data_IF_872036197618
#
_entry.id   IF_872036197618
#
_cell.length_a   1.000
_cell.length_b   1.000
_cell.length_c   1.000
_cell.angle_alpha   90.00
_cell.angle_beta   90.00
_cell.angle_gamma   90.00
#
_symmetry.space_group_name_H-M   'P 1'
#
loop_
_entity.id
_entity.type
_entity.pdbx_description
1 polymer ?
#
# COMPACT_ATOMS: atom_id res chain seq x y z
N UNK A 1 -13.88 50.38 -72.51
CA UNK A 1 -14.03 49.11 -71.23
C UNK A 1 -13.24 49.86 -70.05
N UNK A 2 -13.33 50.09 -68.72
CA UNK A 2 -13.29 50.98 -68.02
C UNK A 2 -11.87 50.49 -67.31
N UNK A 3 -11.06 51.61 -66.91
CA UNK A 3 -9.34 51.68 -66.54
C UNK A 3 -9.76 51.34 -65.22
N UNK A 4 -11.20 51.82 -64.54
CA UNK A 4 -11.17 50.96 -63.24
C UNK A 4 -11.48 49.42 -62.57
N UNK A 5 -12.09 48.41 -63.32
CA UNK A 5 -12.10 47.00 -63.48
C UNK A 5 -10.60 46.54 -63.52
N UNK A 6 -9.36 47.01 -64.35
CA UNK A 6 -8.23 45.77 -64.34
C UNK A 6 -7.23 47.06 -63.12
N UNK A 7 -7.69 47.87 -62.39
CA UNK A 7 -7.15 47.99 -60.96
C UNK A 7 -7.45 47.61 -59.78
N UNK A 8 -8.70 47.39 -59.93
CA UNK A 8 -9.54 46.41 -58.57
C UNK A 8 -9.54 45.12 -58.78
N UNK A 9 -8.98 44.83 -59.96
CA UNK A 9 -8.40 42.91 -60.16
C UNK A 9 -7.01 43.06 -59.81
N UNK A 10 -6.02 43.98 -60.00
CA UNK A 10 -5.21 43.94 -59.63
C UNK A 10 -4.76 43.86 -58.07
N UNK A 11 -5.71 45.07 -57.38
CA UNK A 11 -5.67 45.41 -56.13
C UNK A 11 -5.96 43.64 -55.09
N UNK A 12 -7.01 43.03 -55.73
CA UNK A 12 -8.17 41.23 -55.04
C UNK A 12 -6.43 40.88 -55.46
N UNK A 13 -5.85 40.98 -56.05
CA UNK A 13 -5.04 39.73 -56.42
C UNK A 13 -3.64 40.03 -55.90
N UNK A 14 -3.38 41.14 -55.39
CA UNK A 14 -2.21 41.56 -54.36
C UNK A 14 -2.39 41.14 -52.69
N UNK A 15 -4.12 41.24 -52.63
CA UNK A 15 -3.86 41.44 -51.41
C UNK A 15 -4.11 39.42 -51.00
N UNK A 16 -4.50 38.67 -52.10
CA UNK A 16 -4.76 37.57 -52.08
C UNK A 16 -3.49 36.49 -51.99
N UNK A 17 -1.92 37.37 -52.38
CA UNK A 17 -1.11 36.70 -52.03
C UNK A 17 0.20 36.89 -51.13
N UNK A 18 -0.48 37.53 -50.02
CA UNK A 18 -0.51 38.27 -48.46
C UNK A 18 -0.85 37.22 -47.55
N UNK A 19 -1.96 36.07 -47.64
CA UNK A 19 -2.76 35.68 -47.02
C UNK A 19 -1.83 33.79 -47.20
N UNK A 20 -1.11 33.80 -48.33
CA UNK A 20 -0.25 32.46 -48.42
C UNK A 20 0.58 31.99 -47.64
N UNK A 21 1.51 33.14 -47.15
CA UNK A 21 2.69 33.61 -46.48
C UNK A 21 2.95 32.47 -45.08
N UNK A 22 1.86 32.10 -44.18
CA UNK A 22 2.03 31.05 -43.70
C UNK A 22 2.09 30.11 -44.25
N UNK A 23 3.52 29.31 -44.27
CA UNK A 23 3.73 28.21 -44.66
C UNK A 23 3.93 27.09 -43.59
N UNK A 24 3.81 25.58 -43.91
CA UNK A 24 3.94 25.00 -42.00
C UNK A 24 5.13 25.16 -41.74
N UNK A 25 5.21 25.27 -40.15
CA UNK A 25 6.40 25.56 -39.64
C UNK A 25 7.28 24.44 -39.99
N UNK A 26 8.54 23.98 -40.46
CA UNK A 26 9.33 23.28 -40.44
C UNK A 26 9.62 22.39 -39.11
N UNK A 27 9.18 21.31 -38.98
CA UNK A 27 9.10 21.10 -37.77
C UNK A 27 10.14 19.46 -37.51
N UNK A 28 11.72 20.12 -37.50
CA UNK A 28 12.92 19.51 -37.97
C UNK A 28 12.77 18.27 -36.78
N UNK A 29 12.16 17.74 -35.91
CA UNK A 29 11.76 16.95 -35.14
C UNK A 29 11.01 16.08 -34.97
N UNK A 30 9.90 16.40 -36.07
CA UNK A 30 8.77 15.61 -36.46
C UNK A 30 9.35 13.76 -37.33
N UNK A 31 9.35 12.83 -36.47
CA UNK A 31 9.72 11.59 -37.36
C UNK A 31 9.26 11.39 -38.44
N UNK A 32 9.86 10.90 -39.69
CA UNK A 32 9.01 10.87 -41.21
C UNK A 32 8.06 9.66 -41.07
N UNK A 33 7.91 8.85 -39.58
CA UNK A 33 7.17 7.70 -39.38
C UNK A 33 6.32 7.36 -37.86
N UNK A 34 5.33 7.74 -38.06
CA UNK A 34 4.86 7.12 -36.52
C UNK A 34 5.20 6.38 -35.78
N UNK A 35 6.34 7.05 -35.36
CA UNK A 35 6.73 5.80 -34.27
C UNK A 35 5.93 5.10 -33.66
N UNK A 36 6.06 3.23 -33.70
CA UNK A 36 5.44 2.58 -32.45
C UNK A 36 5.12 2.75 -32.02
N UNK A 37 4.30 2.99 -30.82
CA UNK A 37 4.20 3.64 -29.50
C UNK A 37 5.17 2.87 -28.24
N UNK A 38 5.94 3.90 -27.78
CA UNK A 38 6.83 3.31 -26.80
C UNK A 38 6.63 1.99 -25.88
N UNK A 39 6.53 1.38 -25.98
CA UNK A 39 6.07 0.30 -24.72
C UNK A 39 6.32 0.57 -23.16
N UNK A 40 7.92 1.45 -23.16
CA UNK A 40 7.42 2.03 -21.74
C UNK A 40 6.79 3.23 -21.57
N UNK A 41 6.22 4.00 -22.38
CA UNK A 41 5.44 4.88 -22.35
C UNK A 41 3.95 4.28 -22.49
N UNK A 42 3.86 2.93 -22.91
CA UNK A 42 2.59 2.25 -23.04
C UNK A 42 2.20 1.84 -21.09
N UNK A 43 3.66 1.27 -20.85
CA UNK A 43 3.05 0.92 -19.60
C UNK A 43 3.16 1.14 -18.54
N UNK A 44 3.91 2.57 -18.23
CA UNK A 44 3.79 3.72 -17.66
C UNK A 44 1.89 3.99 -17.33
N UNK A 45 1.66 4.24 -18.81
CA UNK A 45 0.69 5.07 -19.24
C UNK A 45 -0.81 3.69 -18.17
N UNK A 46 -0.66 2.51 -18.38
CA UNK A 46 -1.38 1.33 -17.72
C UNK A 46 -1.23 0.74 -16.77
N UNK A 47 -0.42 1.67 -16.10
CA UNK A 47 0.05 1.93 -14.21
C UNK A 47 -1.11 3.21 -13.63
N UNK A 48 -1.57 3.84 -14.43
CA UNK A 48 -1.98 5.10 -14.35
C UNK A 48 -3.46 5.24 -13.74
N UNK A 49 -4.03 6.08 -12.87
CA UNK A 49 -4.94 6.55 -12.65
C UNK A 49 -6.20 7.23 -12.93
N UNK A 50 -7.22 6.83 -13.73
CA UNK A 50 -8.38 7.37 -14.62
C UNK A 50 -9.27 8.34 -13.55
N UNK A 51 -9.69 9.36 -13.54
CA UNK A 51 -10.77 10.53 -12.42
C UNK A 51 -11.48 10.33 -12.84
N UNK A 52 -12.92 9.96 -12.23
CA UNK A 52 -14.06 10.15 -12.81
C UNK A 52 -14.35 10.92 -12.51
N UNK A 53 -16.36 11.88 -13.23
CA UNK A 53 -16.75 12.71 -12.80
C UNK A 53 -16.81 12.56 -11.73
N UNK A 54 -17.01 14.01 -10.65
CA UNK A 54 -16.82 13.54 -9.03
C UNK A 54 -18.50 14.07 -9.51
N UNK A 55 -19.62 13.26 -8.95
CA UNK A 55 -21.22 13.22 -8.42
C UNK A 55 -21.54 14.26 -7.22
N UNK A 56 -22.55 14.47 -7.47
CA UNK A 56 -23.08 15.48 -6.55
C UNK A 56 -22.07 17.35 -6.60
N UNK A 57 -21.63 17.69 -7.57
CA UNK A 57 -21.33 18.68 -7.68
C UNK A 57 -21.48 19.59 -9.24
N UNK A 58 -21.40 21.15 -9.28
CA UNK A 58 -21.75 21.48 -10.62
C UNK A 58 -20.84 21.18 -11.37
N UNK A 59 -20.76 20.78 -13.20
CA UNK A 59 -20.01 20.40 -14.28
C UNK A 59 -18.80 21.19 -14.36
N UNK A 60 -18.88 22.69 -14.01
CA UNK A 60 -17.90 23.15 -13.64
C UNK A 60 -16.80 22.56 -13.00
N UNK A 61 -17.10 22.59 -11.43
CA UNK A 61 -16.65 22.23 -10.49
C UNK A 61 -15.89 20.82 -9.90
N UNK A 62 -16.85 20.17 -10.59
CA UNK A 62 -16.19 18.59 -10.99
C UNK A 62 -15.15 18.65 -11.60
N UNK A 63 -15.39 19.56 -12.92
CA UNK A 63 -14.34 19.57 -14.09
C UNK A 63 -12.92 20.27 -12.98
N UNK A 64 -12.84 21.68 -12.63
CA UNK A 64 -12.08 21.85 -12.41
C UNK A 64 -11.72 21.61 -10.94
N UNK A 65 -12.17 20.12 -10.41
CA UNK A 65 -11.36 19.94 -9.36
C UNK A 65 -10.56 18.53 -9.76
N UNK A 66 -11.54 17.64 -10.39
CA UNK A 66 -10.48 16.48 -11.11
C UNK A 66 -9.66 17.19 -12.14
N UNK A 67 -9.62 18.03 -12.89
CA UNK A 67 -8.15 19.01 -13.21
C UNK A 67 -6.91 19.51 -12.26
N UNK A 68 -7.36 19.68 -10.99
CA UNK A 68 -6.16 19.80 -9.88
C UNK A 68 -5.89 19.03 -9.32
N UNK A 69 -6.65 17.43 -9.15
CA UNK A 69 -6.44 16.27 -8.91
C UNK A 69 -5.46 15.40 -9.55
N UNK A 70 -5.96 15.50 -11.08
CA UNK A 70 -4.41 15.00 -11.73
C UNK A 70 -3.37 16.19 -12.11
N UNK A 71 -3.81 17.42 -12.27
CA UNK A 71 -2.38 18.07 -11.74
C UNK A 71 -1.42 17.63 -11.03
N UNK A 72 -1.93 17.59 -9.81
CA UNK A 72 -1.36 17.23 -8.66
C UNK A 72 -0.65 15.48 -8.28
N UNK A 73 -1.47 14.90 -9.02
CA UNK A 73 -0.73 13.49 -9.17
C UNK A 73 0.30 13.12 -10.62
N UNK A 74 -0.04 14.34 -11.44
CA UNK A 74 1.01 13.90 -12.47
C UNK A 74 2.30 15.31 -12.59
N UNK A 75 2.54 15.81 -11.28
CA UNK A 75 3.29 16.56 -10.40
C UNK A 75 4.59 15.39 -9.72
N UNK A 76 3.79 14.86 -9.22
CA UNK A 76 4.28 13.23 -8.55
C UNK A 76 4.95 12.34 -9.25
N UNK A 77 5.11 12.36 -10.34
CA UNK A 77 5.75 11.33 -11.18
C UNK A 77 4.71 10.29 -11.31
N UNK A 78 3.22 10.66 -11.53
CA UNK A 78 2.20 9.32 -11.95
C UNK A 78 1.54 9.86 -13.18
N UNK A 79 1.04 9.24 -13.71
CA UNK A 79 0.07 9.48 -15.26
C UNK A 79 -1.40 9.28 -14.27
N UNK A 80 -2.00 10.79 -14.47
CA UNK A 80 -3.42 10.66 -14.26
C UNK A 80 -3.82 11.69 -15.61
N UNK A 81 -4.85 10.90 -15.62
CA UNK A 81 -5.96 11.74 -16.78
C UNK A 81 -7.68 12.03 -16.29
N UNK A 82 -7.99 12.56 -17.16
CA UNK A 82 -9.63 12.97 -17.16
C UNK A 82 -10.41 13.31 -17.72
N UNK A 83 -11.86 12.62 -17.38
CA UNK A 83 -12.11 13.23 -18.88
C UNK A 83 -12.75 11.89 -19.64
N UNK A 84 -12.96 11.73 -20.93
CA UNK A 84 -13.19 10.12 -21.91
C UNK A 84 -12.08 9.34 -20.58
N UNK A 85 -13.51 7.86 -20.59
CA UNK A 85 -12.69 6.73 -20.21
C UNK A 85 -11.42 6.10 -20.46
N UNK A 86 -10.51 6.06 -19.68
CA UNK A 86 -9.15 5.10 -20.46
C UNK A 86 -9.31 3.89 -19.70
N UNK A 87 -9.00 2.80 -19.66
CA UNK A 87 -8.36 1.52 -19.71
C UNK A 87 -7.41 1.90 -18.66
N UNK A 88 -7.25 2.74 -17.69
CA UNK A 88 -5.56 2.91 -16.84
C UNK A 88 -5.88 1.72 -15.42
N UNK A 89 -5.29 1.71 -15.09
CA UNK A 89 -4.85 0.44 -13.80
C UNK A 89 -5.71 1.10 -12.33
N UNK A 90 -5.93 2.30 -12.31
CA UNK A 90 -7.05 2.86 -11.12
C UNK A 90 -8.21 3.84 -11.80
N UNK A 91 -9.52 3.83 -10.57
CA UNK A 91 -10.33 4.50 -11.19
C UNK A 91 -10.42 5.10 -9.63
N UNK A 92 -10.56 6.63 -9.68
CA UNK A 92 -10.76 7.47 -8.68
C UNK A 92 -12.48 8.10 -9.20
N UNK A 93 -13.40 7.49 -8.06
CA UNK A 93 -14.85 8.14 -8.26
C UNK A 93 -14.59 9.10 -6.87
N UNK A 94 -15.60 9.82 -7.13
CA UNK A 94 -16.17 10.91 -6.25
C UNK A 94 -17.18 11.00 -5.77
N UNK A 95 -18.36 11.16 -4.88
CA UNK A 95 -19.65 11.64 -4.59
C UNK A 95 -19.68 12.60 -3.45
N UNK A 96 -19.58 14.06 -3.77
CA UNK A 96 -20.08 15.20 -3.12
C UNK A 96 -21.38 15.02 -2.38
N UNK A 97 -21.37 14.73 -1.18
CA UNK A 97 -22.77 14.97 -0.69
C UNK A 97 -22.71 16.36 0.53
N UNK A 98 -24.15 17.01 0.47
CA UNK A 98 -24.21 18.36 0.91
C UNK A 98 -24.11 18.31 2.38
N UNK A 99 -23.75 18.69 3.56
CA UNK A 99 -23.54 18.31 4.94
C UNK A 99 -25.06 19.38 5.42
N UNK A 100 -26.20 18.56 5.54
CA UNK A 100 -27.90 19.23 5.70
C UNK A 100 -27.76 19.39 7.29
N UNK A 101 -26.97 18.10 8.17
CA UNK A 101 -27.16 18.13 9.30
C UNK A 101 -26.42 19.15 10.56
N UNK A 102 -25.60 19.43 10.25
CA UNK A 102 -25.10 20.51 11.46
C UNK A 102 -24.42 21.76 10.90
N UNK A 103 -25.52 22.70 11.09
CA UNK A 103 -25.27 23.87 10.26
C UNK A 103 -23.69 24.57 11.11
N UNK A 104 -23.75 24.35 12.71
CA UNK A 104 -22.30 24.64 12.95
C UNK A 104 -20.70 24.32 12.13
N UNK A 105 -20.96 23.84 11.35
CA UNK A 105 -19.71 22.72 10.45
C UNK A 105 -19.42 24.15 9.56
N UNK A 106 -18.34 24.66 8.76
CA UNK A 106 -17.74 25.60 8.35
C UNK A 106 -17.54 24.55 6.81
N UNK A 107 -17.71 23.45 7.06
CA UNK A 107 -17.53 22.40 5.85
C UNK A 107 -18.63 22.52 5.10
N UNK A 108 -19.44 22.47 3.51
CA UNK A 108 -20.80 22.48 3.37
C UNK A 108 -20.62 21.77 2.55
N UNK A 109 -19.27 20.49 2.53
CA UNK A 109 -19.68 19.59 1.31
C UNK A 109 -18.63 18.59 2.06
N UNK A 110 -19.09 17.63 2.06
CA UNK A 110 -18.16 15.52 2.17
C UNK A 110 -18.23 14.93 1.06
N UNK A 111 -17.21 15.06 0.53
CA UNK A 111 -16.86 14.21 -0.79
C UNK A 111 -15.83 12.89 -0.24
N UNK A 112 -16.95 12.06 -0.49
CA UNK A 112 -16.55 10.09 -0.19
C UNK A 112 -15.60 9.95 -1.71
N UNK A 113 -14.45 9.28 -1.32
CA UNK A 113 -13.69 9.31 -2.64
C UNK A 113 -13.58 7.58 -2.63
N UNK A 114 -13.97 6.59 -3.54
CA UNK A 114 -13.48 5.63 -3.62
C UNK A 114 -12.09 5.42 -4.99
N UNK A 115 -11.31 4.64 -4.38
CA UNK A 115 -10.28 4.12 -5.61
C UNK A 115 -10.73 2.66 -5.95
N UNK A 116 -10.82 2.49 -7.56
CA UNK A 116 -10.94 0.71 -7.86
C UNK A 116 -9.92 0.76 -8.66
N UNK A 117 -9.56 -0.63 -8.50
CA UNK A 117 -8.71 -1.42 -9.76
C UNK A 117 -8.94 -1.55 -10.98
N UNK A 118 -8.76 -1.93 -12.27
CA UNK A 118 -9.21 -2.28 -13.62
C UNK A 118 -10.16 -3.42 -13.47
N UNK A 119 -10.43 -4.02 -12.23
CA UNK A 119 -11.42 -5.11 -12.39
C UNK A 119 -13.16 -4.38 -11.62
N UNK A 120 -12.81 -3.11 -11.15
CA UNK A 120 -13.43 -2.95 -10.51
C UNK A 120 -13.76 -2.86 -9.03
N UNK A 121 -12.93 -3.50 -8.46
CA UNK A 121 -12.96 -3.85 -7.26
C UNK A 121 -12.13 -2.95 -6.37
N UNK A 122 -12.86 -2.57 -5.12
CA UNK A 122 -12.60 -1.30 -4.53
C UNK A 122 -10.93 -0.90 -3.78
N UNK A 123 -9.99 -0.86 -3.91
CA UNK A 123 -8.85 -0.99 -3.04
C UNK A 123 -8.62 -0.01 -2.09
N UNK A 124 -9.51 1.23 -1.88
CA UNK A 124 -9.67 1.64 -0.68
C UNK A 124 -10.90 2.64 -0.90
N UNK A 125 -11.19 3.90 0.08
CA UNK A 125 -12.29 4.91 0.20
C UNK A 125 -11.80 5.72 1.61
N UNK A 126 -12.11 7.33 1.31
CA UNK A 126 -11.78 7.65 2.41
C UNK A 126 -13.08 8.82 2.12
N UNK A 127 -13.52 10.12 3.20
CA UNK A 127 -14.34 11.34 3.18
C UNK A 127 -13.03 12.39 3.52
N UNK A 128 -13.88 13.30 2.89
CA UNK A 128 -12.81 15.03 3.07
C UNK A 128 -13.97 15.86 2.80
N UNK A 129 -13.58 16.03 4.18
CA UNK A 129 -14.81 17.54 4.25
C UNK A 129 -14.02 18.47 3.89
N UNK A 130 -14.40 19.34 3.35
CA UNK A 130 -13.52 20.51 2.14
C UNK A 130 -14.04 21.38 2.65
N UNK A 131 -13.35 22.79 3.31
CA UNK A 131 -13.52 24.00 3.49
C UNK A 131 -14.08 25.07 2.27
N UNK A 132 -14.84 25.43 2.58
CA UNK A 132 -15.81 26.76 1.71
C UNK A 132 -16.61 26.68 1.81
N UNK A 133 -17.73 28.10 1.06
CA UNK A 133 -18.65 28.24 1.35
C UNK A 133 -19.49 27.79 0.60
N UNK A 134 -20.74 27.98 -0.06
CA UNK A 134 -21.48 26.88 -1.54
C UNK A 134 -21.12 27.74 -2.26
N UNK A 135 -20.84 29.08 -2.39
CA UNK A 135 -20.93 29.80 -3.54
C UNK A 135 -18.95 29.76 -4.13
N UNK A 136 -18.20 29.63 -3.22
CA UNK A 136 -17.37 29.08 -3.63
C UNK A 136 -16.79 27.76 -4.58
N UNK A 137 -17.97 26.85 -4.03
CA UNK A 137 -17.72 25.72 -4.48
C UNK A 137 -18.98 25.37 -5.84
N UNK A 138 -20.14 26.15 -5.78
CA UNK A 138 -20.52 26.42 -6.93
C UNK A 138 -20.16 26.59 -7.67
N UNK A 139 -19.21 27.82 -8.19
CA UNK A 139 -18.19 28.63 -8.99
C UNK A 139 -16.69 28.33 -9.24
N UNK A 140 -16.00 27.39 -8.36
CA UNK A 140 -14.76 26.76 -8.40
C UNK A 140 -13.89 27.87 -8.09
N UNK A 141 -14.01 28.13 -6.85
CA UNK A 141 -12.46 29.04 -6.00
C UNK A 141 -11.33 28.07 -6.03
N UNK A 142 -10.71 28.68 -7.11
CA UNK A 142 -8.98 28.31 -7.41
C UNK A 142 -8.47 28.05 -6.22
N UNK A 143 -8.59 28.61 -4.66
CA UNK A 143 -7.81 28.53 -3.96
C UNK A 143 -7.94 27.15 -3.30
N UNK A 144 -9.71 26.92 -3.04
CA UNK A 144 -10.27 25.82 -2.39
C UNK A 144 -9.91 24.53 -3.75
N UNK A 145 -10.21 24.57 -4.52
CA UNK A 145 -9.62 23.39 -5.75
C UNK A 145 -8.69 22.91 -5.69
N UNK A 146 -7.15 24.08 -5.40
CA UNK A 146 -6.39 23.41 -5.77
C UNK A 146 -5.93 22.62 -4.20
N UNK A 147 -6.27 23.42 -3.04
CA UNK A 147 -5.96 22.55 -1.91
C UNK A 147 -6.71 21.15 -1.81
N UNK A 148 -7.98 20.99 -2.32
CA UNK A 148 -8.42 19.39 -2.05
C UNK A 148 -8.00 18.58 -3.00
N UNK A 149 -7.41 19.46 -4.44
CA UNK A 149 -6.53 18.96 -5.21
C UNK A 149 -5.20 17.93 -4.78
N UNK A 150 -4.18 18.87 -4.21
CA UNK A 150 -3.27 18.30 -3.54
C UNK A 150 -3.67 17.19 -2.59
N UNK A 151 -4.38 17.46 -1.67
CA UNK A 151 -5.10 16.39 -0.13
C UNK A 151 -5.69 15.33 -0.76
N UNK A 152 -6.05 15.25 -1.63
CA UNK A 152 -6.96 13.94 -2.58
C UNK A 152 -5.87 13.46 -3.34
N UNK A 153 -4.75 14.09 -3.82
CA UNK A 153 -3.74 13.38 -4.77
C UNK A 153 -2.88 12.58 -3.58
N UNK A 154 -2.59 13.11 -2.54
CA UNK A 154 -1.81 13.03 -1.14
C UNK A 154 -2.09 11.78 -0.83
N UNK A 155 -3.51 11.73 -0.64
CA UNK A 155 -4.22 9.97 0.13
C UNK A 155 -4.23 9.00 -0.93
N UNK A 156 -4.70 9.29 -2.48
CA UNK A 156 -4.21 8.19 -3.17
C UNK A 156 -3.36 7.92 -3.24
N UNK A 157 -2.08 8.40 -3.40
CA UNK A 157 -0.88 7.86 -3.06
C UNK A 157 -0.16 6.74 -2.49
N UNK A 158 -0.79 7.29 -0.72
CA UNK A 158 -0.92 6.72 0.22
C UNK A 158 -1.53 5.01 0.31
N UNK A 159 -2.68 5.15 -0.47
CA UNK A 159 -3.42 3.91 -0.89
C UNK A 159 -2.84 3.23 -1.53
N UNK A 160 -2.62 3.64 -2.85
CA UNK A 160 -1.81 2.77 -4.10
C UNK A 160 -0.33 2.21 -3.59
N UNK A 161 0.14 3.36 -2.14
CA UNK A 161 1.35 2.46 -1.67
C UNK A 161 1.67 1.42 -1.02
N UNK A 162 0.12 1.38 -0.64
CA UNK A 162 -0.24 0.16 0.99
C UNK A 162 -0.86 -0.84 -0.01
N UNK A 163 -1.41 -0.92 -1.26
CA UNK A 163 -1.82 -2.11 -2.22
C UNK A 163 -0.91 -2.86 -2.33
N UNK A 164 0.13 -1.76 -3.06
CA UNK A 164 1.57 -2.26 -3.67
C UNK A 164 1.99 -2.81 -2.84
N UNK A 165 2.31 -2.52 -1.59
CA UNK A 165 3.16 -3.48 -0.81
C UNK A 165 2.31 -4.66 -0.05
N UNK A 166 1.14 -4.91 0.00
CA UNK A 166 0.33 -5.72 0.01
C UNK A 166 0.12 -6.97 -0.57
N UNK A 167 0.09 -6.57 -2.15
CA UNK A 167 0.30 -7.05 -3.12
C UNK A 167 1.73 -8.05 -3.41
N UNK A 168 3.03 -7.15 -2.91
CA UNK A 168 4.14 -7.70 -2.72
C UNK A 168 4.68 -8.66 -1.72
N UNK A 169 3.71 -8.69 -0.58
CA UNK A 169 3.47 -9.17 0.43
C UNK A 169 2.76 -10.60 0.33
N UNK A 170 1.81 -10.35 -0.57
CA UNK A 170 1.69 -11.67 -1.32
C UNK A 170 2.04 -12.57 -2.05
N UNK A 171 2.89 -11.96 -3.12
CA UNK A 171 3.93 -12.28 -4.07
C UNK A 171 5.04 -13.48 -3.17
N UNK A 172 5.68 -12.21 -2.00
CA UNK A 172 6.36 -12.80 -1.07
C UNK A 172 6.26 -14.13 -0.27
N UNK A 173 5.07 -14.47 0.38
CA UNK A 173 4.43 -15.29 1.04
C UNK A 173 4.23 -16.56 0.01
N UNK A 174 4.03 -16.52 -1.35
CA UNK A 174 3.62 -17.29 -2.65
C UNK A 174 5.10 -17.62 -3.14
N UNK A 175 5.85 -16.61 -2.66
CA UNK A 175 7.73 -17.50 -2.94
C UNK A 175 8.03 -18.04 -1.87
N UNK A 176 8.38 -19.42 -2.56
CA UNK A 176 8.50 -20.78 -1.75
C UNK A 176 9.75 -20.34 -0.66
N UNK A 177 9.18 -20.85 0.14
CA UNK A 177 10.34 -20.87 1.85
C UNK A 177 10.88 -21.97 2.00
N UNK A 178 11.83 -22.40 1.81
CA UNK A 178 12.69 -23.62 2.31
C UNK A 178 13.17 -23.78 3.89
N UNK A 179 13.13 -24.57 4.72
CA UNK A 179 13.00 -24.68 5.90
C UNK A 179 14.30 -25.84 6.37
N UNK A 180 15.39 -24.97 6.57
CA UNK A 180 16.38 -26.32 6.92
C UNK A 180 16.28 -26.62 8.67
N UNK A 181 16.57 -27.88 8.49
CA UNK A 181 16.41 -28.38 10.21
C UNK A 181 16.62 -27.54 11.29
N UNK A 182 16.12 -27.18 12.34
CA UNK A 182 16.48 -26.61 13.17
C UNK A 182 17.59 -27.06 14.06
N UNK A 183 18.89 -26.42 15.06
CA UNK A 183 19.59 -26.87 15.62
C UNK A 183 20.00 -25.99 17.00
N UNK A 184 20.97 -27.12 17.73
CA UNK A 184 21.33 -26.93 19.00
C UNK A 184 20.44 -26.58 20.30
N UNK A 185 19.10 -27.17 19.88
CA UNK A 185 17.97 -27.42 21.10
C UNK A 185 18.47 -28.49 21.65
N UNK A 186 17.59 -28.71 22.87
CA UNK A 186 18.26 -29.95 23.31
C UNK A 186 17.62 -30.78 23.50
N UNK A 187 17.35 -32.06 23.92
CA UNK A 187 16.16 -32.82 23.92
C UNK A 187 15.69 -33.62 22.73
N UNK A 188 14.57 -33.31 22.38
CA UNK A 188 14.03 -33.62 20.47
C UNK A 188 13.63 -32.05 20.15
N UNK A 189 14.18 -31.18 20.69
CA UNK A 189 13.82 -29.66 20.48
C UNK A 189 14.45 -29.29 19.09
N UNK A 190 15.12 -30.09 18.43
CA UNK A 190 15.69 -29.66 16.86
C UNK A 190 14.48 -30.40 16.20
N UNK A 191 13.43 -31.50 16.44
CA UNK A 191 13.03 -32.13 15.55
C UNK A 191 11.47 -31.17 15.72
N UNK A 192 11.20 -31.15 16.91
CA UNK A 192 10.40 -30.55 17.36
C UNK A 192 9.92 -29.29 16.94
N UNK A 193 10.44 -28.21 17.32
CA UNK A 193 10.70 -27.21 16.38
C UNK A 193 10.51 -26.96 15.08
N UNK A 194 11.35 -27.95 14.26
CA UNK A 194 11.87 -27.65 12.95
C UNK A 194 10.10 -28.34 12.28
N UNK A 195 9.48 -28.75 13.32
CA UNK A 195 8.08 -29.73 12.49
C UNK A 195 7.27 -28.50 12.91
N UNK A 196 6.93 -27.84 14.28
CA UNK A 196 6.69 -26.75 14.51
C UNK A 196 6.45 -25.48 13.87
N UNK A 197 7.36 -24.95 13.63
CA UNK A 197 7.75 -24.00 12.51
C UNK A 197 6.91 -24.45 10.90
N UNK A 198 6.95 -25.00 10.61
CA UNK A 198 6.96 -25.76 9.49
C UNK A 198 5.20 -25.72 9.42
N UNK A 199 4.48 -26.27 10.43
CA UNK A 199 3.02 -25.96 10.74
C UNK A 199 2.96 -24.51 10.54
N UNK A 200 3.15 -24.00 11.49
CA UNK A 200 3.01 -22.65 11.93
C UNK A 200 3.04 -21.29 10.55
N UNK A 201 3.85 -21.55 9.82
CA UNK A 201 4.21 -20.75 8.60
C UNK A 201 3.07 -21.63 7.42
N UNK A 202 2.97 -22.47 7.78
CA UNK A 202 1.95 -23.11 6.58
C UNK A 202 0.39 -22.58 6.83
N UNK A 203 -0.41 -22.51 8.15
CA UNK A 203 -1.02 -22.14 8.51
C UNK A 203 -1.40 -20.81 8.62
N UNK A 204 -0.39 -19.45 8.12
CA UNK A 204 -0.25 -18.52 8.21
C UNK A 204 0.01 -18.10 6.23
N UNK A 205 -0.14 -19.44 5.82
CA UNK A 205 -0.03 -18.58 4.66
C UNK A 205 0.60 -19.06 3.39
N UNK A 206 2.36 -19.32 3.79
CA UNK A 206 3.70 -19.29 3.22
C UNK A 206 3.72 -20.51 2.55
N UNK A 207 4.15 -20.38 1.89
CA UNK A 207 4.19 -21.77 0.22
C UNK A 207 5.89 -21.99 0.97
N UNK A 208 5.45 -23.52 1.55
CA UNK A 208 6.59 -24.03 2.30
C UNK A 208 7.26 -25.04 0.95
N UNK A 209 8.20 -25.10 0.19
CA UNK A 209 8.69 -26.02 -0.80
C UNK A 209 9.44 -27.26 -0.28
N UNK A 210 9.05 -28.25 -1.23
CA UNK A 210 10.04 -29.64 -0.60
C UNK A 210 11.05 -29.92 -1.04
N UNK A 211 11.58 -28.85 -1.78
CA UNK A 211 13.06 -29.20 -2.41
C UNK A 211 13.51 -27.42 -2.18
N UNK A 212 14.91 -27.54 -1.93
CA UNK A 212 15.64 -26.32 -1.86
C UNK A 212 16.01 -25.51 -3.04
N UNK A 213 16.25 -26.28 -4.11
CA UNK A 213 16.36 -25.29 -5.80
C UNK A 213 14.65 -24.29 -5.95
N UNK A 214 14.01 -25.26 -5.46
CA UNK A 214 12.32 -24.41 -5.62
C UNK A 214 12.03 -23.28 -4.98
N UNK A 215 13.05 -22.84 -4.09
CA UNK A 215 12.97 -21.86 -2.88
C UNK A 215 13.10 -20.81 -3.13
N UNK A 216 12.69 -19.52 -2.98
CA UNK A 216 13.19 -18.18 -3.09
C UNK A 216 13.57 -18.03 -1.72
N UNK A 217 13.46 -18.25 -0.67
CA UNK A 217 13.76 -18.05 0.91
C UNK A 217 14.39 -19.35 1.70
N UNK A 218 15.17 -19.06 2.46
CA UNK A 218 15.83 -20.08 3.44
C UNK A 218 15.60 -19.44 4.63
N UNK A 219 14.63 -20.36 5.28
CA UNK A 219 14.81 -20.39 6.92
C UNK A 219 16.09 -20.81 7.38
N UNK A 220 16.72 -20.47 8.36
CA UNK A 220 17.17 -21.21 9.70
C UNK A 220 16.90 -20.44 10.84
N UNK A 221 17.41 -21.79 11.79
CA UNK A 221 16.77 -21.75 13.38
C UNK A 221 17.72 -22.41 13.71
N UNK A 222 18.37 -21.15 14.82
CA UNK A 222 19.46 -22.03 15.87
C UNK A 222 19.29 -21.45 17.46
N UNK A 223 19.03 -22.66 18.09
CA UNK A 223 19.23 -22.55 19.15
C UNK A 223 20.28 -22.41 20.21
N UNK A 224 20.09 -21.67 21.32
CA UNK A 224 20.71 -21.55 22.56
C UNK A 224 20.12 -21.45 23.99
N UNK A 225 20.63 -22.26 24.52
CA UNK A 225 20.50 -22.19 25.93
C UNK A 225 21.87 -22.00 26.98
N UNK A 226 21.54 -21.37 27.59
CA UNK A 226 22.74 -20.68 28.80
C UNK A 226 22.71 -21.76 29.82
N UNK A 227 23.93 -21.83 30.25
CA UNK A 227 24.47 -22.53 31.78
C UNK A 227 22.82 -22.64 32.43
N UNK A 228 22.45 -23.34 33.76
CA UNK A 228 21.89 -22.97 34.91
C UNK A 228 22.13 -22.09 35.84
N UNK A 229 21.72 -20.59 35.74
CA UNK A 229 22.00 -19.84 37.16
C UNK A 229 20.84 -19.76 38.03
N UNK A 230 20.84 -19.61 39.69
CA UNK A 230 20.09 -19.45 40.55
C UNK A 230 18.88 -20.54 39.99
N UNK A 231 19.02 -21.58 39.71
CA UNK A 231 17.50 -22.47 38.95
C UNK A 231 17.30 -22.41 38.22
N UNK A 232 17.10 -21.52 37.11
CA UNK A 232 17.24 -20.64 36.00
C UNK A 232 17.97 -20.97 34.71
N UNK A 233 17.18 -21.06 33.49
CA UNK A 233 18.21 -21.26 32.26
C UNK A 233 17.70 -20.11 31.28
N UNK A 234 18.24 -19.02 30.54
CA UNK A 234 18.34 -18.54 29.82
C UNK A 234 18.17 -19.22 28.06
N UNK A 235 17.11 -18.97 27.06
CA UNK A 235 17.05 -20.03 26.12
C UNK A 235 16.95 -18.78 25.13
N UNK A 236 17.41 -18.92 23.73
CA UNK A 236 17.77 -17.92 22.95
C UNK A 236 17.13 -18.64 22.00
N UNK A 237 16.44 -18.26 20.57
CA UNK A 237 16.30 -18.72 19.35
C UNK A 237 16.52 -18.25 18.62
N UNK A 238 17.45 -17.69 17.34
CA UNK A 238 18.13 -16.60 16.24
C UNK A 238 17.15 -17.35 14.99
N UNK A 239 16.18 -17.09 14.49
CA UNK A 239 15.59 -17.07 13.24
C UNK A 239 16.38 -16.53 12.13
N UNK A 240 17.13 -16.97 11.05
CA UNK A 240 17.64 -15.77 10.23
C UNK A 240 16.96 -16.61 8.83
N UNK A 241 16.86 -15.62 8.31
CA UNK A 241 15.98 -15.54 6.75
C UNK A 241 17.25 -15.14 5.35
N UNK A 242 17.29 -16.16 4.91
CA UNK A 242 17.93 -15.18 3.70
C UNK A 242 17.60 -15.92 2.34
N UNK A 243 18.35 -15.40 1.58
CA UNK A 243 17.67 -16.02 0.05
C UNK A 243 18.69 -16.99 -0.07
N UNK A 244 18.07 -17.42 -1.07
CA UNK A 244 18.58 -18.91 -2.20
C UNK A 244 20.11 -18.87 -2.31
N UNK A 245 20.48 -17.46 -2.69
CA UNK A 245 21.99 -17.30 -2.83
C UNK A 245 23.19 -17.51 -1.01
N UNK A 246 22.02 -17.36 -0.49
CA UNK A 246 23.05 -17.04 1.31
C UNK A 246 23.12 -16.10 1.65
N UNK A 247 22.57 -15.12 1.16
CA UNK A 247 22.41 -13.31 1.86
C UNK A 247 21.19 -13.31 2.85
N UNK A 248 22.00 -13.17 4.10
CA UNK A 248 21.22 -12.73 5.16
C UNK A 248 20.30 -11.31 4.81
N UNK A 249 18.69 -12.02 4.44
CA UNK A 249 17.74 -11.02 4.62
C UNK A 249 17.13 -10.09 5.91
N UNK A 250 16.93 -10.64 6.72
CA UNK A 250 16.74 -10.75 8.12
C UNK A 250 17.11 -11.61 8.75
N UNK A 251 16.72 -11.24 10.12
CA UNK A 251 16.44 -11.98 11.55
C UNK A 251 15.66 -11.51 12.59
N UNK A 252 14.65 -12.22 13.06
CA UNK A 252 14.26 -12.55 14.45
C UNK A 252 14.73 -13.51 15.63
N UNK A 253 15.02 -12.71 16.81
CA UNK A 253 15.40 -13.32 17.90
C UNK A 253 14.30 -13.39 18.98
N UNK A 254 14.23 -14.52 19.49
CA UNK A 254 13.49 -14.35 21.09
C UNK A 254 14.11 -15.27 21.74
N UNK A 255 13.70 -14.96 22.82
CA UNK A 255 14.37 -14.61 23.77
C UNK A 255 13.23 -15.06 25.52
N UNK A 256 13.89 -15.79 25.91
CA UNK A 256 13.16 -16.55 27.45
C UNK A 256 13.77 -16.79 28.40
N UNK A 257 13.46 -17.23 30.02
CA UNK A 257 13.96 -17.56 31.01
C UNK A 257 13.33 -18.27 31.34
N UNK A 258 13.55 -19.74 31.62
CA UNK A 258 13.06 -20.71 32.14
C UNK A 258 13.30 -21.55 33.27
N UNK A 259 12.66 -22.52 33.99
CA UNK A 259 13.54 -23.30 34.98
C UNK A 259 14.43 -24.39 34.42
N UNK A 260 15.80 -24.63 35.03
CA UNK A 260 16.23 -25.39 34.66
C UNK A 260 16.31 -26.27 34.68
N UNK A 261 16.52 -27.23 33.45
CA UNK A 261 16.26 -28.56 33.20
C UNK A 261 14.80 -28.57 32.24
N UNK A 262 13.91 -27.76 32.16
CA UNK A 262 12.79 -27.55 31.49
C UNK A 262 12.69 -28.41 29.91
N UNK A 263 13.60 -28.07 28.88
CA UNK A 263 13.69 -28.78 27.98
C UNK A 263 14.96 -29.57 27.81
N UNK A 264 15.04 -30.44 28.71
CA UNK A 264 15.54 -31.37 28.56
C UNK A 264 15.34 -32.98 27.90
N UNK A 265 14.26 -32.41 27.87
CA UNK A 265 13.69 -33.74 26.91
C UNK A 265 12.42 -33.41 26.13
N UNK A 266 11.50 -33.37 26.28
CA UNK A 266 10.36 -32.84 25.44
C UNK A 266 9.86 -31.50 25.17
N UNK A 267 10.42 -31.30 24.32
CA UNK A 267 9.92 -29.97 23.68
C UNK A 267 8.39 -29.79 23.09
N UNK A 268 7.59 -30.06 22.59
CA UNK A 268 6.13 -30.73 22.31
C UNK A 268 4.89 -29.42 22.08
N UNK A 269 4.45 -29.23 23.27
CA UNK A 269 3.63 -27.96 22.81
C UNK A 269 3.98 -26.71 23.08
N UNK A 270 5.38 -26.84 24.08
CA UNK A 270 6.20 -25.64 23.61
C UNK A 270 6.39 -24.96 22.45
N UNK A 271 7.15 -25.88 21.37
CA UNK A 271 7.48 -25.74 19.99
C UNK A 271 6.49 -25.22 19.62
N UNK A 272 5.68 -25.06 19.63
CA UNK A 272 4.35 -25.15 19.03
C UNK A 272 3.73 -23.36 19.12
N UNK A 273 4.08 -23.05 20.18
CA UNK A 273 3.79 -21.41 20.91
C UNK A 273 4.95 -20.81 20.54
N UNK A 274 6.04 -21.42 20.55
CA UNK A 274 7.71 -20.73 19.83
C UNK A 274 7.32 -20.94 18.32
N UNK A 275 6.97 -21.41 17.72
CA UNK A 275 6.66 -21.03 16.30
C UNK A 275 5.74 -20.33 16.18
N UNK A 276 4.60 -20.36 16.61
CA UNK A 276 3.28 -19.26 16.21
C UNK A 276 4.01 -18.01 16.60
N UNK A 277 5.00 -17.94 17.66
CA UNK A 277 5.21 -16.72 17.95
C UNK A 277 6.33 -15.85 16.99
N UNK A 278 6.86 -16.81 16.07
CA UNK A 278 7.94 -16.68 15.19
C UNK A 278 7.41 -16.31 14.09
N UNK A 279 5.97 -16.28 13.94
CA UNK A 279 5.31 -16.53 12.23
C UNK A 279 5.40 -15.30 12.34
N UNK A 280 5.00 -14.16 12.80
CA UNK A 280 4.97 -12.74 12.59
C UNK A 280 6.38 -11.68 11.96
N UNK A 281 7.44 -12.34 13.39
CA UNK A 281 8.87 -11.81 12.50
C UNK A 281 9.72 -12.18 11.65
N UNK A 282 9.11 -13.09 11.03
CA UNK A 282 9.58 -14.46 9.91
C UNK A 282 8.94 -13.81 8.78
N UNK A 283 8.00 -13.39 8.57
CA UNK A 283 6.88 -13.28 7.73
C UNK A 283 7.04 -11.83 6.89
N UNK A 284 7.49 -10.41 8.33
CA UNK A 284 7.84 -9.49 8.42
C UNK A 284 9.45 -9.05 7.58
N UNK A 285 10.38 -10.10 7.61
CA UNK A 285 11.50 -10.29 7.38
C UNK A 285 11.04 -10.67 5.85
N UNK A 286 10.16 -11.59 5.16
CA UNK A 286 10.03 -11.68 3.99
C UNK A 286 9.24 -10.67 3.24
N UNK A 287 8.28 -10.29 3.48
CA UNK A 287 7.76 -9.07 2.85
C UNK A 287 8.59 -7.73 2.91
N UNK A 288 9.42 -7.66 4.10
CA UNK A 288 10.03 -6.16 4.13
C UNK A 288 11.14 -6.58 2.58
N UNK A 289 11.69 -7.87 2.22
CA UNK A 289 12.73 -8.20 1.27
C UNK A 289 12.03 -7.43 -0.08
N UNK A 290 10.86 -7.71 -0.95
CA UNK A 290 10.46 -7.33 -1.61
C UNK A 290 9.78 -5.67 -1.55
N UNK A 291 9.78 -5.30 -0.05
CA UNK A 291 9.51 -3.67 -0.36
C UNK A 291 11.42 -2.81 -0.49
N UNK A 292 12.04 -3.47 0.03
CA UNK A 292 13.38 -2.77 0.06
C UNK A 292 14.38 -3.45 -0.94
N UNK A 293 13.71 -3.48 -2.18
CA UNK A 293 14.49 -3.68 -3.76
C UNK A 293 15.30 -2.34 -3.85
N UNK A 294 15.07 -0.99 -3.07
CA UNK A 294 15.78 0.43 -3.33
C UNK A 294 16.16 0.66 -1.87
N UNK A 295 17.02 -0.32 -0.90
CA UNK A 295 17.75 0.23 0.44
C UNK A 295 18.59 -0.72 1.31
N UNK A 296 19.72 -0.75 1.81
CA UNK A 296 20.12 -1.50 2.77
C UNK A 296 19.62 -0.83 4.45
N UNK A 297 19.35 -1.71 4.99
CA UNK A 297 19.74 -1.91 6.27
C UNK A 297 18.67 -3.10 7.15
N UNK A 298 19.39 -4.21 7.19
CA UNK A 298 19.47 -5.32 8.39
C UNK A 298 18.95 -4.43 9.44
N UNK A 299 17.34 -4.75 10.01
CA UNK A 299 16.69 -4.97 11.08
C UNK A 299 16.44 -5.88 12.39
N UNK A 300 16.82 -6.11 13.17
CA UNK A 300 16.56 -7.06 14.65
C UNK A 300 15.14 -6.41 15.03
N UNK A 301 14.38 -7.60 15.09
CA UNK A 301 13.20 -7.97 15.84
C UNK A 301 13.07 -8.76 16.15
N UNK A 302 13.01 -8.55 18.22
CA UNK A 302 12.76 -8.48 19.09
C UNK A 302 11.65 -9.16 19.38
N UNK A 303 11.02 -10.87 19.07
CA UNK A 303 9.31 -11.27 19.59
C UNK A 303 9.77 -11.40 21.38
N UNK A 304 9.53 -10.38 22.30
CA UNK A 304 9.87 -10.64 23.16
C UNK A 304 8.21 -11.60 23.73
N UNK A 305 7.86 -12.91 24.26
CA UNK A 305 6.91 -13.69 24.76
C UNK A 305 6.40 -13.26 25.83
N UNK A 306 5.15 -12.58 25.92
CA UNK A 306 4.91 -12.28 27.10
C UNK A 306 4.99 -13.20 28.59
N UNK A 307 5.73 -12.58 29.43
CA UNK A 307 6.35 -13.62 30.53
C UNK A 307 4.86 -13.11 31.83
N UNK A 308 4.15 -14.39 31.82
CA UNK A 308 3.13 -14.42 32.95
C UNK A 308 1.99 -14.84 32.69
N UNK A 309 1.17 -16.20 32.74
CA UNK A 309 -0.14 -16.20 33.06
C UNK A 309 -0.37 -17.65 33.39
N UNK A 310 -0.60 -17.76 34.70
CA UNK A 310 -1.66 -19.21 35.20
C UNK A 310 -2.62 -19.61 34.67
N UNK A 311 -2.87 -20.16 34.01
CA UNK A 311 -4.02 -20.69 33.09
C UNK A 311 -5.70 -20.06 33.29
N UNK A 312 -5.95 -19.51 32.70
CA UNK A 312 -7.47 -19.14 33.12
C UNK A 312 -8.40 -19.91 32.40
N UNK A 313 -9.76 -20.01 32.45
CA UNK A 313 -10.37 -21.24 31.65
C UNK A 313 -10.86 -20.34 30.86
N UNK A 314 -10.90 -21.56 29.31
CA UNK A 314 -11.49 -21.43 28.55
C UNK A 314 -13.05 -20.00 28.46
N UNK A 315 -13.20 -18.96 27.83
CA UNK A 315 -13.92 -17.77 27.33
C UNK A 315 -14.52 -18.66 26.30
N UNK A 316 -16.17 -18.55 26.08
CA UNK A 316 -16.61 -18.63 25.16
C UNK A 316 -16.27 -17.23 23.87
N UNK A 317 -16.98 -17.17 22.71
CA UNK A 317 -16.48 -16.44 21.53
C UNK A 317 -17.53 -15.20 22.24
N UNK A 318 -16.84 -14.29 22.03
CA UNK A 318 -17.50 -13.16 22.08
C UNK A 318 -16.33 -11.45 22.09
N UNK A 319 -15.77 -11.09 20.62
CA UNK A 319 -15.96 -9.68 20.13
C UNK A 319 -14.60 -9.10 20.85
N UNK A 320 -13.31 -8.89 20.14
CA UNK A 320 -12.13 -7.98 19.98
C UNK A 320 -12.50 -6.47 20.14
N UNK A 321 -11.96 -5.52 21.23
CA UNK A 321 -11.52 -4.40 21.10
C UNK A 321 -10.84 -3.88 21.00
N UNK A 322 -10.35 -2.64 19.61
CA UNK A 322 -8.79 -2.00 19.62
C UNK A 322 -8.84 -1.05 20.68
N UNK A 323 -8.11 -0.75 21.39
CA UNK A 323 -8.01 0.78 22.03
C UNK A 323 -6.75 1.49 21.15
N UNK A 324 -6.78 2.67 20.73
CA UNK A 324 -5.47 3.33 20.19
C UNK A 324 -5.34 4.84 21.27
N UNK A 325 -4.12 5.11 21.35
CA UNK A 325 -3.88 6.12 22.28
C UNK A 325 -3.51 7.13 21.50
N UNK A 326 -4.27 8.83 21.70
CA UNK A 326 -3.92 9.71 21.03
C UNK A 326 -3.72 11.03 22.10
N UNK A 327 -2.47 11.52 21.96
CA UNK A 327 -1.83 13.05 22.86
C UNK A 327 -3.12 13.78 23.11
N UNK A 328 -3.35 13.89 24.38
CA UNK A 328 -4.24 14.98 25.27
C UNK A 328 -5.77 14.41 24.97
N UNK A 329 -6.06 13.68 26.04
CA UNK A 329 -6.78 13.40 27.35
C UNK A 329 -7.85 12.22 26.93
N UNK A 330 -8.52 11.39 28.09
CA UNK A 330 -9.12 10.46 28.26
C UNK A 330 -10.48 11.37 28.02
N UNK A 331 -11.10 10.84 27.01
CA UNK A 331 -12.53 10.53 27.35
C UNK A 331 -13.64 9.52 26.98
N UNK A 332 -14.08 8.85 28.00
CA UNK A 332 -14.64 7.75 27.82
C UNK A 332 -16.00 7.90 27.64
N UNK A 333 -16.64 7.65 26.20
CA UNK A 333 -17.90 7.12 25.84
C UNK A 333 -18.75 5.96 26.04
N UNK A 334 -19.63 6.39 26.74
CA UNK A 334 -20.55 5.32 27.26
C UNK A 334 -21.65 4.93 26.04
N UNK A 335 -22.11 4.18 25.77
CA UNK A 335 -23.33 3.98 25.01
C UNK A 335 -23.90 2.26 25.59
N UNK A 336 -25.44 2.53 26.19
CA UNK A 336 -25.88 1.50 26.31
C UNK A 336 -26.50 0.17 25.88
N UNK A 337 -26.66 -0.49 25.75
CA UNK A 337 -27.49 -1.48 25.43
C UNK A 337 -28.61 -1.39 25.34
N UNK A 338 -29.54 -1.84 23.58
CA UNK A 338 -31.06 -1.58 23.73
C UNK A 338 -31.56 -2.62 24.45
N UNK A 339 -32.88 -3.36 24.90
CA UNK A 339 -33.54 -3.92 25.67
C UNK A 339 -33.58 -5.15 25.34
N UNK A 340 -33.35 -6.19 25.59
CA UNK A 340 -33.65 -8.12 25.30
C UNK A 340 -34.30 -8.12 24.27
#
# INVERSE_FOLDING_TARGET
>A
MPRGLISKVLTAALLAMELAACGELPRPFKPTYEAPPNPLVEEGVRDGIWIDVIDGLSSSSAKLLATSVVRELNKRDNVAVSGQRVPLRFVLKGEAVRNTENVAVTSMFQIHWTLLDVSGSQVGHFYHRVPGTNLEWEYGSPRTIRLVGKQVAEAILAMIKTEERRLAAIKSRAAGLWINPIKGAPGDGDRALTQAIRQALRGAGTEIVGLREKAHYVLEGVVRVDPPKDGAQGVRIDWIISNVRGAELGRATQMNKVAAGTFDRSWGQVATLVAMAAVGGIQDVINNDTVQSGGENGRMLETDLPLGYPAPPLPKPELLRFQLKVDNGIREIYRPSPPN
#
